data_IF_684709035443
#
_entry.id   IF_684709035443
#
_cell.length_a   1.000
_cell.length_b   1.000
_cell.length_c   1.000
_cell.angle_alpha   90.00
_cell.angle_beta   90.00
_cell.angle_gamma   90.00
#
_symmetry.space_group_name_H-M   'P 1'
#
loop_
_entity.id
_entity.type
_entity.pdbx_description
1 polymer ?
#
# COMPACT_ATOMS: atom_id res chain seq x y z
N UNK A 1 -37.68 26.87 -3.54
CA UNK A 1 -37.95 27.05 -2.11
C UNK A 1 -37.29 25.82 -1.59
N UNK A 2 -36.03 26.70 -0.68
CA UNK A 2 -35.23 25.85 0.50
C UNK A 2 -34.48 24.65 0.13
N UNK A 3 -33.36 24.39 -0.20
CA UNK A 3 -31.87 24.91 0.30
C UNK A 3 -31.72 23.83 1.41
N UNK A 4 -30.86 22.74 1.27
CA UNK A 4 -30.11 22.38 2.73
C UNK A 4 -28.73 21.58 2.02
N UNK A 5 -27.55 23.01 1.59
CA UNK A 5 -25.97 22.46 1.85
C UNK A 5 -25.69 22.30 3.14
N UNK A 6 -25.23 20.58 3.38
CA UNK A 6 -24.36 20.34 4.52
C UNK A 6 -23.35 20.63 4.36
N UNK A 7 -22.60 21.94 4.68
CA UNK A 7 -21.29 22.81 5.18
C UNK A 7 -20.57 22.51 6.35
N UNK A 8 -20.01 21.38 6.15
CA UNK A 8 -18.65 20.79 6.98
C UNK A 8 -18.11 22.08 7.90
N UNK A 9 -18.98 22.16 8.77
CA UNK A 9 -17.70 23.20 9.76
C UNK A 9 -16.19 22.75 9.77
N UNK A 10 -15.29 22.68 9.69
CA UNK A 10 -14.00 22.75 10.29
C UNK A 10 -13.87 23.81 11.49
N UNK A 11 -14.19 23.81 12.70
CA UNK A 11 -14.08 24.45 13.88
C UNK A 11 -12.92 24.27 14.33
N UNK A 12 -11.74 24.85 14.41
CA UNK A 12 -10.55 24.64 15.02
C UNK A 12 -10.87 25.54 16.38
N UNK A 13 -11.16 24.75 17.68
CA UNK A 13 -11.40 25.45 18.57
C UNK A 13 -10.48 25.07 19.46
N UNK A 14 -9.53 26.37 19.65
CA UNK A 14 -8.60 26.34 20.90
C UNK A 14 -9.72 26.48 21.86
N UNK A 15 -9.01 25.55 23.02
CA UNK A 15 -9.43 26.10 24.19
C UNK A 15 -8.52 25.77 25.25
N UNK A 16 -7.73 25.87 25.49
CA UNK A 16 -7.16 25.60 27.03
C UNK A 16 -8.12 25.62 28.30
N UNK A 17 -7.51 24.52 28.53
CA UNK A 17 -7.87 24.73 30.12
C UNK A 17 -6.92 23.50 30.93
N UNK A 18 -6.10 23.43 32.25
CA UNK A 18 -5.47 22.94 32.70
C UNK A 18 -6.26 22.89 34.03
N UNK A 19 -6.25 21.35 34.78
CA UNK A 19 -6.03 20.86 35.87
C UNK A 19 -5.44 20.01 36.15
N UNK A 20 -4.33 19.57 36.57
CA UNK A 20 -3.80 18.49 37.39
C UNK A 20 -4.65 18.11 38.46
N UNK A 21 -4.52 16.89 39.31
CA UNK A 21 -5.08 16.62 40.68
C UNK A 21 -3.69 16.94 41.08
N UNK A 22 -3.21 17.82 42.12
CA UNK A 22 -3.10 18.03 42.99
C UNK A 22 -3.63 16.84 44.34
N UNK A 23 -1.97 16.21 44.58
CA UNK A 23 -2.55 15.21 45.31
C UNK A 23 -2.02 15.72 46.83
N UNK A 24 -2.69 16.36 47.42
CA UNK A 24 -2.68 16.21 48.73
C UNK A 24 -1.97 15.40 50.07
N UNK A 25 -0.60 15.59 50.06
CA UNK A 25 -0.02 14.86 51.21
C UNK A 25 -0.78 15.94 52.65
N UNK A 26 -1.55 14.69 53.22
CA UNK A 26 -1.75 15.20 54.46
C UNK A 26 -0.72 13.92 55.17
N UNK A 27 -0.19 15.11 55.78
CA UNK A 27 1.00 14.49 57.33
C UNK A 27 0.25 14.97 58.79
N UNK A 28 -0.31 14.31 59.58
CA UNK A 28 0.56 14.29 60.97
C UNK A 28 -0.80 14.81 61.54
N UNK A 29 -1.18 14.46 62.99
CA UNK A 29 -1.33 14.46 64.09
C UNK A 29 -1.62 13.02 65.08
N UNK A 30 -0.76 12.37 65.89
CA UNK A 30 -0.06 13.04 66.64
C UNK A 30 -0.53 12.74 68.50
N UNK A 31 -0.52 11.68 69.22
CA UNK A 31 -0.30 11.54 70.42
C UNK A 31 -0.22 10.24 71.29
N UNK A 32 1.10 10.09 72.22
CA UNK A 32 1.00 8.98 72.34
C UNK A 32 2.83 8.49 73.06
N UNK A 33 2.98 9.23 73.96
CA UNK A 33 4.85 9.37 74.55
C UNK A 33 5.14 7.61 74.99
N UNK A 34 6.51 7.47 74.61
CA UNK A 34 7.78 7.33 75.81
C UNK A 34 9.30 7.69 75.50
N UNK A 35 9.38 8.32 75.80
CA UNK A 35 11.26 8.57 76.76
C UNK A 35 12.42 7.94 75.74
N UNK A 36 13.27 8.40 75.32
CA UNK A 36 14.80 8.64 75.54
C UNK A 36 16.07 7.45 75.24
N UNK A 37 17.25 7.79 75.08
CA UNK A 37 17.71 8.97 74.94
C UNK A 37 18.88 8.67 73.51
N UNK A 38 19.28 9.79 72.74
CA UNK A 38 20.47 9.11 71.61
C UNK A 38 21.45 8.95 71.84
N UNK A 39 21.96 8.49 70.71
CA UNK A 39 23.35 9.28 69.86
C UNK A 39 23.57 8.69 68.50
N UNK A 40 24.42 8.82 67.78
CA UNK A 40 24.52 9.72 66.59
C UNK A 40 24.46 9.58 65.23
N UNK A 41 24.42 10.85 64.32
CA UNK A 41 24.32 10.53 62.94
C UNK A 41 25.32 9.72 62.01
N UNK A 42 25.60 9.09 61.88
CA UNK A 42 26.98 8.81 60.56
C UNK A 42 25.89 9.33 59.41
N UNK A 43 26.94 9.88 58.63
CA UNK A 43 26.69 10.52 57.34
C UNK A 43 27.58 9.74 56.38
N UNK A 44 27.57 8.74 56.00
CA UNK A 44 28.04 8.01 54.78
C UNK A 44 27.59 7.14 54.32
N UNK A 45 26.98 7.13 53.28
CA UNK A 45 26.42 5.88 52.23
C UNK A 45 25.94 7.23 51.14
N UNK A 46 26.79 7.11 50.02
CA UNK A 46 26.27 7.72 48.67
C UNK A 46 25.51 6.21 47.97
N UNK A 47 23.90 6.76 48.64
CA UNK A 47 23.02 5.70 47.88
C UNK A 47 23.62 5.62 46.72
N UNK A 48 24.38 4.20 46.24
CA UNK A 48 24.32 3.59 44.31
C UNK A 48 22.89 3.85 43.66
N UNK A 49 22.51 4.78 42.52
CA UNK A 49 21.28 4.56 42.22
C UNK A 49 20.82 2.82 42.26
N UNK A 50 19.78 2.94 42.63
CA UNK A 50 18.85 1.78 42.73
C UNK A 50 18.59 1.07 41.52
N UNK A 51 19.04 0.54 40.49
CA UNK A 51 19.05 0.05 39.06
C UNK A 51 17.50 -0.27 38.87
N UNK A 52 17.24 0.77 39.16
CA UNK A 52 15.47 0.54 38.60
C UNK A 52 15.32 0.36 36.78
N UNK A 53 14.42 -0.20 36.26
CA UNK A 53 14.21 -1.04 35.05
C UNK A 53 13.04 -0.08 34.77
N UNK A 54 13.16 0.37 33.56
CA UNK A 54 11.71 1.25 33.22
C UNK A 54 10.90 0.19 32.37
N UNK A 55 9.45 -0.09 32.56
CA UNK A 55 8.81 -0.86 31.97
C UNK A 55 7.95 0.02 31.20
N UNK A 56 8.02 -0.52 29.93
CA UNK A 56 7.51 0.02 28.52
C UNK A 56 6.14 -1.08 28.33
N UNK A 57 5.08 -1.57 28.62
CA UNK A 57 4.18 -2.37 28.13
C UNK A 57 3.63 -2.11 26.74
N UNK A 58 3.75 -3.29 25.38
CA UNK A 58 3.42 -2.69 24.27
C UNK A 58 2.11 -3.70 23.98
N UNK A 59 1.22 -3.34 24.16
CA UNK A 59 0.34 -4.44 23.61
C UNK A 59 -0.64 -3.98 22.34
N UNK A 60 0.12 -4.63 21.16
CA UNK A 60 -0.40 -4.71 19.86
C UNK A 60 -1.78 -5.38 19.94
N UNK A 61 -2.76 -5.06 19.08
CA UNK A 61 -4.30 -5.67 19.67
C UNK A 61 -4.91 -4.59 18.16
N UNK A 62 -5.46 -5.15 16.71
CA UNK A 62 -5.45 -4.76 15.92
C UNK A 62 -6.60 -6.21 15.25
N UNK A 63 -7.98 -6.01 15.38
CA UNK A 63 -8.92 -7.17 15.31
C UNK A 63 -9.05 -6.72 13.52
N UNK A 64 -9.37 -5.39 13.34
CA UNK A 64 -9.96 -5.11 11.90
C UNK A 64 -8.86 -4.08 10.89
N UNK A 65 -8.16 -4.05 10.09
CA UNK A 65 -7.75 -3.52 8.44
C UNK A 65 -8.25 -1.83 8.68
N UNK A 66 -9.49 -1.91 9.27
CA UNK A 66 -10.15 -0.31 9.40
C UNK A 66 -9.43 0.66 11.01
N UNK A 67 -9.27 -0.47 11.53
CA UNK A 67 -8.34 0.39 13.21
C UNK A 67 -6.92 0.44 12.78
N UNK A 68 -6.76 1.01 11.23
CA UNK A 68 -5.24 1.28 11.38
C UNK A 68 -5.45 2.76 11.92
N UNK A 69 -6.49 3.34 11.69
CA UNK A 69 -6.21 5.12 12.65
C UNK A 69 -5.62 5.04 14.24
N UNK A 70 -6.37 3.61 14.93
CA UNK A 70 -5.66 3.72 16.07
C UNK A 70 -5.02 3.18 16.84
N UNK A 71 -4.29 2.78 15.73
CA UNK A 71 -2.70 2.27 15.79
C UNK A 71 -1.53 3.66 16.01
N UNK A 72 -1.99 4.48 15.37
CA UNK A 72 -1.06 5.68 15.32
C UNK A 72 -1.40 6.10 16.30
N UNK A 73 -2.27 6.41 17.24
CA UNK A 73 -2.43 6.57 18.57
C UNK A 73 -1.75 5.80 19.52
N UNK A 74 -1.93 4.23 19.47
CA UNK A 74 -1.15 3.66 20.48
C UNK A 74 0.59 3.53 20.00
N UNK A 75 0.89 4.31 18.44
CA UNK A 75 2.46 4.46 18.40
C UNK A 75 2.66 5.71 18.97
N UNK A 76 2.10 6.67 19.35
CA UNK A 76 2.71 8.11 19.79
C UNK A 76 2.56 7.94 21.18
N UNK A 77 1.93 6.95 21.79
CA UNK A 77 2.00 6.88 23.03
C UNK A 77 3.20 5.58 23.35
N UNK A 78 3.31 5.24 22.45
CA UNK A 78 4.59 3.86 22.71
C UNK A 78 5.92 5.13 22.45
N UNK A 79 5.93 5.89 21.21
CA UNK A 79 7.06 6.80 21.61
C UNK A 79 7.29 7.61 22.09
N UNK A 80 6.07 8.06 22.94
CA UNK A 80 5.90 8.91 24.42
C UNK A 80 6.87 8.65 25.62
N UNK A 81 6.43 7.11 25.95
CA UNK A 81 7.05 5.95 26.76
C UNK A 81 8.09 6.09 26.77
N UNK A 82 8.70 5.95 25.21
CA UNK A 82 10.73 6.33 24.80
C UNK A 82 11.25 6.93 25.59
N UNK A 83 10.45 8.08 24.79
CA UNK A 83 10.96 9.66 25.21
C UNK A 83 11.27 9.93 26.91
N UNK A 84 10.16 9.53 27.79
CA UNK A 84 10.47 9.53 28.91
C UNK A 84 11.49 9.13 29.68
N UNK A 85 11.54 7.48 28.99
CA UNK A 85 12.95 6.42 29.44
C UNK A 85 14.09 7.45 29.60
N UNK A 86 14.34 8.48 28.10
CA UNK A 86 15.25 9.37 27.69
C UNK A 86 15.85 10.33 28.42
N UNK A 87 14.55 10.92 28.84
CA UNK A 87 14.76 12.53 29.47
C UNK A 87 15.05 11.65 31.30
N UNK A 88 14.45 10.72 32.06
CA UNK A 88 14.83 10.26 33.00
C UNK A 88 16.25 9.88 33.49
N UNK A 89 16.88 10.83 33.28
CA UNK A 89 18.70 10.23 33.19
C UNK A 89 19.51 10.08 34.23
N UNK A 90 18.44 9.73 35.70
CA UNK A 90 19.64 9.34 36.74
C UNK A 90 18.94 8.03 37.50
N UNK A 91 17.72 8.01 36.88
CA UNK A 91 16.48 6.90 37.34
C UNK A 91 16.14 5.90 37.15
N UNK A 92 16.42 5.24 36.35
CA UNK A 92 16.58 4.20 35.49
C UNK A 92 17.95 3.89 34.33
N UNK A 93 18.39 2.36 34.78
CA UNK A 93 19.22 1.88 33.73
C UNK A 93 19.25 0.83 32.93
N UNK A 94 17.92 0.77 33.22
CA UNK A 94 17.52 -0.86 32.33
C UNK A 94 16.01 0.08 31.83
N UNK A 95 15.74 -0.72 30.31
CA UNK A 95 14.28 -0.52 30.08
C UNK A 95 13.96 -1.80 29.29
N UNK A 96 12.84 -2.05 29.97
CA UNK A 96 12.16 -3.82 29.73
C UNK A 96 11.33 -3.38 28.79
N UNK A 97 11.25 -3.94 27.85
CA UNK A 97 10.19 -3.74 26.46
C UNK A 97 9.16 -5.05 26.49
N UNK A 98 8.26 -4.97 26.86
CA UNK A 98 7.48 -6.00 26.95
C UNK A 98 6.37 -5.93 25.55
N UNK A 99 6.64 -7.14 25.14
CA UNK A 99 5.73 -7.02 23.64
C UNK A 99 5.04 -8.46 23.41
N UNK A 100 3.79 -7.95 23.22
CA UNK A 100 2.65 -8.79 22.21
C UNK A 100 2.02 -8.19 21.36
N UNK A 101 1.70 -9.82 20.07
CA UNK A 101 1.63 -9.20 18.85
C UNK A 101 0.48 -9.79 19.02
N UNK A 102 -1.16 -8.92 18.42
CA UNK A 102 -2.32 -9.44 17.56
C UNK A 102 -2.54 -8.88 16.28
N UNK A 103 -2.30 -9.01 15.45
CA UNK A 103 -2.49 -8.89 14.16
C UNK A 103 -3.86 -9.49 13.43
N UNK A 104 -4.65 -9.28 13.46
CA UNK A 104 -6.02 -9.72 13.46
C UNK A 104 -6.29 -11.28 13.41
N UNK A 105 -5.62 -12.32 13.05
CA UNK A 105 -5.99 -13.93 13.25
C UNK A 105 -4.47 -14.36 13.61
N UNK A 106 -3.30 -13.62 13.54
CA UNK A 106 -2.06 -13.65 13.82
C UNK A 106 -1.68 -13.02 15.15
N UNK A 107 -1.11 -13.98 16.32
CA UNK A 107 -0.71 -13.95 17.40
C UNK A 107 0.46 -14.58 17.43
N UNK A 108 1.28 -13.74 17.66
CA UNK A 108 2.95 -13.71 18.06
C UNK A 108 3.73 -13.08 19.03
N UNK A 109 4.41 -13.44 20.00
CA UNK A 109 4.28 -15.02 20.86
C UNK A 109 3.07 -14.97 21.62
N UNK A 110 2.39 -15.96 22.23
CA UNK A 110 0.71 -16.33 22.48
C UNK A 110 1.50 -15.89 24.55
N UNK A 111 2.60 -16.03 24.34
CA UNK A 111 3.25 -15.42 25.64
C UNK A 111 3.99 -13.70 25.64
N UNK A 112 3.40 -12.60 26.05
CA UNK A 112 4.38 -11.52 25.58
C UNK A 112 5.88 -11.97 26.35
N UNK A 113 6.82 -11.08 25.29
CA UNK A 113 8.27 -11.50 25.41
C UNK A 113 8.63 -10.22 25.90
N UNK A 114 9.69 -10.10 26.76
CA UNK A 114 10.23 -9.20 27.59
C UNK A 114 12.26 -9.32 27.15
N UNK A 115 12.36 -8.06 26.69
CA UNK A 115 13.40 -7.55 26.37
C UNK A 115 14.39 -6.87 27.43
N UNK A 116 15.12 -6.81 27.86
CA UNK A 116 15.65 -6.16 29.06
C UNK A 116 16.97 -5.41 28.14
N UNK A 117 17.23 -4.11 28.35
CA UNK A 117 18.39 -3.49 27.41
C UNK A 117 18.63 -2.17 28.09
N UNK A 118 20.22 -2.50 28.47
CA UNK A 118 20.80 -0.67 28.80
C UNK A 118 20.54 0.48 28.10
N UNK A 119 20.65 1.44 29.21
CA UNK A 119 20.84 2.29 28.22
C UNK A 119 21.21 2.72 26.68
N UNK A 120 22.54 2.17 27.10
CA UNK A 120 23.74 1.97 25.66
C UNK A 120 22.74 1.30 24.67
N UNK A 121 22.39 -0.17 24.94
CA UNK A 121 21.93 -1.05 23.97
C UNK A 121 20.26 -0.16 23.30
N UNK A 122 20.09 0.31 24.41
CA UNK A 122 18.41 1.14 23.43
C UNK A 122 19.11 2.32 22.62
N UNK A 123 20.11 3.26 23.00
CA UNK A 123 20.85 4.36 22.22
C UNK A 123 21.27 3.63 20.86
N UNK A 124 22.10 2.91 20.89
CA UNK A 124 22.68 1.98 20.02
C UNK A 124 21.78 0.93 18.88
N UNK A 125 20.90 0.47 19.48
CA UNK A 125 19.77 -0.52 18.50
C UNK A 125 18.96 -0.13 18.58
N UNK A 126 17.62 1.06 19.18
CA UNK A 126 16.47 1.70 19.25
C UNK A 126 16.02 2.80 18.78
N UNK A 127 16.88 3.45 19.62
CA UNK A 127 16.73 5.24 18.89
C UNK A 127 17.03 5.16 17.51
N UNK A 128 18.03 4.88 16.76
CA UNK A 128 18.67 4.98 15.24
C UNK A 128 16.88 5.18 14.41
N UNK A 129 16.58 3.43 14.97
CA UNK A 129 15.18 3.74 14.09
C UNK A 129 14.13 4.30 14.22
N UNK A 130 13.98 4.68 15.61
CA UNK A 130 12.97 5.77 16.22
C UNK A 130 12.76 6.96 15.39
N UNK A 131 14.34 7.14 15.05
CA UNK A 131 14.53 8.94 14.48
C UNK A 131 14.44 8.57 13.23
N UNK A 132 14.57 7.75 12.43
CA UNK A 132 14.94 7.30 11.36
C UNK A 132 13.02 7.26 10.33
N UNK A 133 13.01 9.02 9.48
CA UNK A 133 11.88 9.11 9.27
C UNK A 133 11.84 9.14 7.46
N UNK A 134 12.94 8.37 7.09
CA UNK A 134 13.28 7.82 5.89
C UNK A 134 12.06 7.00 5.44
N UNK A 135 11.51 6.59 4.12
CA UNK A 135 9.84 6.24 3.60
C UNK A 135 10.60 4.97 3.81
N UNK A 136 9.87 3.94 4.54
CA UNK A 136 10.07 2.44 4.66
C UNK A 136 9.94 1.81 3.71
N UNK A 137 9.37 2.19 1.85
CA UNK A 137 8.93 1.66 0.60
C UNK A 137 9.75 2.78 -0.16
N UNK A 138 9.84 2.44 -1.35
CA UNK A 138 10.61 3.69 -2.35
C UNK A 138 10.23 2.36 -3.27
N UNK A 139 9.49 2.48 -4.35
CA UNK A 139 8.64 1.49 -5.29
C UNK A 139 8.43 2.12 -6.60
N UNK A 140 9.54 2.03 -6.99
CA UNK A 140 8.74 3.05 -8.37
C UNK A 140 8.40 1.08 -9.48
N UNK A 141 7.42 0.99 -9.53
CA UNK A 141 6.94 -0.15 -10.53
C UNK A 141 5.48 0.36 -11.67
N UNK A 142 5.54 -0.26 -12.65
CA UNK A 142 4.60 -0.46 -13.39
C UNK A 142 3.57 -1.48 -13.36
N UNK A 143 2.59 -0.96 -13.71
CA UNK A 143 1.32 -2.20 -13.81
C UNK A 143 0.64 -1.82 -15.24
N UNK A 144 1.31 -2.97 -15.70
CA UNK A 144 0.49 -3.50 -17.16
C UNK A 144 -0.56 -4.79 -16.67
N UNK A 145 -1.74 -4.31 -17.25
CA UNK A 145 -2.90 -5.04 -17.46
C UNK A 145 -2.31 -6.23 -18.77
N UNK A 146 -2.18 -7.10 -18.68
CA UNK A 146 -2.12 -8.30 -19.61
C UNK A 146 -3.53 -9.05 -19.37
N UNK A 147 -4.50 -8.56 -20.35
CA UNK A 147 -5.40 -9.01 -20.35
C UNK A 147 -5.26 -10.14 -20.71
N UNK A 148 -6.27 -11.68 -20.04
CA UNK A 148 -7.03 -12.55 -20.57
C UNK A 148 -8.31 -12.82 -19.88
N UNK A 149 -9.21 -13.92 -20.19
CA UNK A 149 -9.96 -14.73 -20.11
C UNK A 149 -10.14 -16.29 -19.91
N UNK A 150 -10.71 -16.89 -19.17
CA UNK A 150 -10.52 -18.46 -19.22
C UNK A 150 -11.50 -19.12 -19.55
N UNK A 151 -12.71 -18.72 -19.34
CA UNK A 151 -14.45 -19.29 -19.22
C UNK A 151 -15.14 -18.01 -19.63
N UNK A 152 -16.63 -18.37 -19.83
CA UNK A 152 -17.55 -17.10 -20.64
C UNK A 152 -17.86 -16.27 -19.82
N UNK A 153 -17.86 -16.68 -18.30
CA UNK A 153 -18.27 -15.56 -16.99
C UNK A 153 -17.13 -14.44 -17.14
N UNK A 154 -15.85 -14.99 -17.19
CA UNK A 154 -14.68 -13.79 -17.07
C UNK A 154 -14.79 -12.91 -18.65
N UNK A 155 -15.15 -13.94 -19.66
CA UNK A 155 -15.84 -12.93 -21.19
C UNK A 155 -16.77 -11.69 -20.48
N UNK A 156 -17.95 -12.49 -20.03
CA UNK A 156 -18.45 -11.13 -19.88
C UNK A 156 -18.46 -10.09 -19.09
N UNK A 157 -17.40 -10.35 -17.61
CA UNK A 157 -16.89 -10.00 -17.02
C UNK A 157 -15.73 -7.97 -17.86
N UNK A 158 -15.30 -8.98 -18.94
CA UNK A 158 -14.16 -8.95 -19.48
C UNK A 158 -14.72 -7.84 -20.84
N UNK A 159 -15.99 -8.00 -21.16
CA UNK A 159 -17.04 -7.15 -21.70
C UNK A 159 -17.15 -5.72 -21.39
N UNK A 160 -18.00 -6.17 -20.39
CA UNK A 160 -18.26 -4.90 -19.37
C UNK A 160 -17.14 -3.61 -19.26
N UNK A 161 -16.14 -4.18 -18.86
CA UNK A 161 -14.85 -3.98 -17.95
C UNK A 161 -14.18 -3.13 -18.91
N UNK A 162 -13.88 -3.73 -20.26
CA UNK A 162 -13.00 -3.22 -21.24
C UNK A 162 -13.81 -2.09 -22.00
N UNK A 163 -15.15 -2.31 -22.26
CA UNK A 163 -16.16 -1.39 -22.80
C UNK A 163 -15.53 -0.03 -21.60
N UNK A 164 -16.15 -0.09 -20.34
CA UNK A 164 -16.15 0.53 -19.14
C UNK A 164 -14.84 1.37 -19.75
N UNK A 165 -13.67 1.01 -19.49
CA UNK A 165 -12.52 1.67 -19.25
C UNK A 165 -12.00 2.65 -20.49
N UNK A 166 -12.73 2.16 -21.82
CA UNK A 166 -11.97 2.94 -22.85
C UNK A 166 -13.12 3.78 -23.32
N UNK A 167 -14.66 3.93 -22.34
CA UNK A 167 -15.03 5.24 -23.15
C UNK A 167 -14.75 6.52 -22.39
N UNK A 168 -13.32 6.54 -22.15
CA UNK A 168 -12.65 8.27 -21.35
C UNK A 168 -11.45 8.36 -22.38
N UNK A 169 -10.61 7.44 -23.18
CA UNK A 169 -9.63 7.83 -24.11
C UNK A 169 -10.07 8.48 -24.74
N UNK A 170 -9.31 9.70 -25.50
CA UNK A 170 -9.06 10.72 -26.31
C UNK A 170 -8.37 10.56 -27.52
N UNK A 171 -8.50 10.94 -28.56
CA UNK A 171 -7.89 10.47 -30.04
C UNK A 171 -8.17 11.66 -31.15
N UNK A 172 -7.22 11.89 -31.47
CA UNK A 172 -7.43 12.69 -33.01
C UNK A 172 -8.06 12.76 -33.58
N UNK A 173 -8.36 13.44 -34.69
CA UNK A 173 -8.97 13.22 -35.83
C UNK A 173 -8.27 12.29 -36.91
N UNK A 174 -6.78 13.15 -36.94
CA UNK A 174 -6.34 12.44 -37.93
C UNK A 174 -6.23 10.91 -37.61
N UNK A 175 -5.44 10.93 -36.36
CA UNK A 175 -5.61 9.35 -36.16
C UNK A 175 -6.93 8.27 -36.30
N UNK A 176 -8.28 8.93 -36.14
CA UNK A 176 -9.08 7.64 -36.61
C UNK A 176 -9.77 7.86 -37.54
N UNK A 177 -9.95 8.82 -38.20
CA UNK A 177 -10.52 9.81 -39.26
C UNK A 177 -9.74 9.46 -40.96
N UNK A 178 -8.34 9.83 -40.84
CA UNK A 178 -7.27 9.24 -42.03
C UNK A 178 -6.32 8.01 -41.30
N UNK A 179 -5.55 7.72 -40.32
CA UNK A 179 -5.17 7.21 -40.50
C UNK A 179 -5.22 5.37 -40.29
N UNK A 180 -6.30 5.58 -39.43
CA UNK A 180 -7.47 4.28 -38.55
C UNK A 180 -8.20 3.59 -39.61
N UNK A 181 -9.26 4.95 -40.39
CA UNK A 181 -9.57 4.84 -41.36
C UNK A 181 -9.21 4.03 -42.76
N UNK A 182 -7.84 4.72 -43.11
CA UNK A 182 -7.47 3.86 -44.44
C UNK A 182 -7.12 2.42 -44.27
N UNK A 183 -6.50 2.24 -42.72
CA UNK A 183 -5.91 0.61 -42.98
C UNK A 183 -7.40 0.18 -42.94
N UNK A 184 -8.47 0.46 -41.97
CA UNK A 184 -9.59 -0.18 -42.57
C UNK A 184 -10.42 -0.65 -44.00
N UNK A 185 -10.14 0.28 -44.66
CA UNK A 185 -10.52 0.91 -45.77
C UNK A 185 -9.94 -0.58 -46.55
N UNK A 186 -8.61 -0.53 -46.54
CA UNK A 186 -7.47 -1.34 -47.44
C UNK A 186 -7.84 -3.03 -46.61
N UNK A 187 -8.12 -2.69 -45.58
CA UNK A 187 -8.36 -4.65 -45.34
C UNK A 187 -9.81 -4.95 -45.42
N UNK A 188 -10.59 -4.24 -45.95
CA UNK A 188 -12.19 -4.64 -46.50
C UNK A 188 -12.01 -6.02 -47.76
N UNK A 189 -12.98 -6.77 -47.42
CA UNK A 189 -12.96 -8.01 -48.38
C UNK A 189 -14.27 -7.89 -48.84
N UNK A 190 -15.40 -7.04 -48.52
CA UNK A 190 -16.81 -6.13 -48.99
C UNK A 190 -17.27 -4.65 -49.18
N UNK A 191 -18.03 -4.23 -50.02
CA UNK A 191 -18.29 -3.15 -50.65
C UNK A 191 -19.35 -2.10 -49.93
N UNK A 192 -19.85 -2.58 -48.36
CA UNK A 192 -20.75 -2.06 -47.90
C UNK A 192 -20.53 -1.85 -46.61
N UNK A 193 -19.95 -3.01 -45.90
CA UNK A 193 -19.45 -3.22 -44.27
C UNK A 193 -18.50 -2.04 -44.16
N UNK A 194 -18.04 -1.93 -43.06
CA UNK A 194 -16.88 -1.63 -41.93
C UNK A 194 -16.35 -2.77 -41.28
N UNK A 195 -17.17 -3.55 -41.15
CA UNK A 195 -16.69 -4.94 -40.22
C UNK A 195 -16.09 -5.92 -41.16
N UNK A 196 -14.80 -5.79 -40.11
CA UNK A 196 -13.80 -6.79 -40.58
C UNK A 196 -13.84 -8.06 -39.67
N UNK A 197 -13.71 -9.10 -40.46
CA UNK A 197 -13.25 -10.58 -39.66
C UNK A 197 -12.23 -11.05 -39.95
N UNK A 198 -11.77 -11.63 -38.76
CA UNK A 198 -10.38 -12.66 -39.10
C UNK A 198 -10.68 -13.77 -40.23
N UNK A 199 -11.93 -14.68 -40.29
CA UNK A 199 -12.37 -15.35 -41.24
C UNK A 199 -12.51 -14.58 -42.70
N UNK A 200 -13.09 -13.41 -43.13
CA UNK A 200 -13.05 -13.09 -44.10
C UNK A 200 -12.03 -12.53 -44.70
N UNK A 201 -10.68 -12.18 -43.98
CA UNK A 201 -9.71 -11.76 -43.94
C UNK A 201 -9.06 -12.87 -44.76
N UNK A 202 -8.73 -14.05 -43.80
CA UNK A 202 -8.04 -15.52 -44.40
C UNK A 202 -8.47 -16.13 -45.69
N UNK A 203 -9.66 -15.82 -45.77
CA UNK A 203 -10.43 -16.40 -47.08
C UNK A 203 -10.44 -15.30 -48.02
N UNK A 204 -9.99 -14.17 -47.87
CA UNK A 204 -10.23 -13.17 -49.18
C UNK A 204 -8.81 -12.31 -49.32
N UNK A 205 -7.85 -12.89 -49.04
CA UNK A 205 -6.45 -12.83 -49.14
C UNK A 205 -6.24 -11.39 -48.74
N UNK A 206 -7.01 -10.96 -47.66
CA UNK A 206 -6.77 -10.21 -47.16
C UNK A 206 -5.82 -9.68 -45.32
N UNK A 207 -5.42 -10.95 -45.17
CA UNK A 207 -4.81 -10.98 -43.73
C UNK A 207 -4.14 -10.35 -43.81
N UNK A 208 -2.82 -9.56 -44.13
CA UNK A 208 -1.66 -8.69 -44.07
C UNK A 208 -2.44 -7.27 -43.34
N UNK A 209 -3.48 -7.19 -44.38
CA UNK A 209 -4.19 -5.79 -44.14
C UNK A 209 -5.12 -5.96 -43.07
N UNK A 210 -5.45 -7.21 -42.60
CA UNK A 210 -5.80 -6.91 -41.17
C UNK A 210 -5.67 -7.04 -40.19
N UNK A 211 -4.60 -7.70 -40.36
CA UNK A 211 -2.93 -7.60 -39.35
C UNK A 211 -2.35 -6.45 -38.62
N UNK A 212 -2.35 -4.88 -40.01
CA UNK A 212 -2.29 -3.96 -39.50
C UNK A 212 -2.90 -3.04 -38.95
N UNK A 213 -4.49 -3.41 -39.25
CA UNK A 213 -5.62 -2.73 -38.57
C UNK A 213 -5.52 -3.15 -36.52
N UNK A 214 -4.93 -4.56 -36.89
CA UNK A 214 -4.93 -5.05 -35.17
C UNK A 214 -3.86 -4.29 -34.74
N UNK A 215 -2.77 -4.62 -35.59
CA UNK A 215 -1.38 -3.71 -34.86
C UNK A 215 -1.78 -2.30 -34.24
N UNK A 216 -2.24 -1.37 -35.28
CA UNK A 216 -2.89 -0.21 -34.61
C UNK A 216 -3.38 -0.28 -33.62
N UNK A 217 -4.91 -1.12 -33.56
CA UNK A 217 -5.89 -1.35 -32.24
C UNK A 217 -4.54 -1.67 -31.27
N UNK A 218 -3.99 -2.49 -31.21
CA UNK A 218 -2.89 -3.28 -29.91
C UNK A 218 -1.82 -1.75 -29.74
N UNK A 219 -1.42 -1.50 -30.53
CA UNK A 219 -1.00 0.22 -30.40
C UNK A 219 -1.80 1.12 -29.37
N UNK A 220 -1.99 1.30 -30.32
CA UNK A 220 -3.35 2.45 -28.62
C UNK A 220 -3.92 2.00 -27.54
N UNK A 221 -4.25 0.29 -27.61
CA UNK A 221 -4.01 0.18 -26.15
C UNK A 221 -2.97 -0.01 -25.50
N UNK A 222 -1.37 -0.01 -26.14
CA UNK A 222 -0.22 -0.14 -25.25
C UNK A 222 -0.11 1.47 -24.82
N UNK A 223 -0.45 1.84 -25.77
CA UNK A 223 0.46 3.60 -25.68
C UNK A 223 -0.56 4.22 -25.40
N UNK A 224 -1.77 4.66 -24.99
CA UNK A 224 -2.61 5.37 -24.52
C UNK A 224 -3.31 5.22 -23.20
N UNK A 225 -3.44 3.31 -23.28
CA UNK A 225 -4.23 2.96 -22.25
C UNK A 225 -3.42 1.73 -21.32
N UNK A 226 -2.17 2.32 -21.55
CA UNK A 226 -1.15 0.80 -20.75
C UNK A 226 -1.83 -0.49 -20.21
N UNK A 227 -2.33 -1.01 -21.35
CA UNK A 227 -2.90 -2.21 -21.73
C UNK A 227 -2.11 -3.08 -22.56
N UNK A 228 -2.35 -4.62 -22.18
CA UNK A 228 -1.56 -5.48 -23.06
C UNK A 228 -2.55 -6.74 -23.44
N UNK A 229 -2.79 -6.72 -24.43
CA UNK A 229 -3.84 -8.13 -25.07
C UNK A 229 -2.39 -9.74 -24.78
N UNK A 230 -3.02 -10.11 -24.03
CA UNK A 230 -2.07 -11.99 -24.21
C UNK A 230 -2.12 -12.46 -25.46
N UNK A 231 -0.91 -13.24 -25.98
CA UNK A 231 -0.72 -13.52 -27.09
C UNK A 231 -1.91 -14.77 -27.26
N UNK A 232 -2.48 -15.02 -26.68
CA UNK A 232 -3.28 -16.01 -27.05
C UNK A 232 -4.83 -15.49 -27.10
N UNK A 233 -4.98 -14.27 -27.10
CA UNK A 233 -6.03 -13.63 -27.07
C UNK A 233 -6.18 -13.06 -28.46
N UNK A 234 -7.01 -13.21 -29.37
CA UNK A 234 -7.40 -12.74 -30.88
C UNK A 234 -8.08 -11.81 -30.52
N UNK A 235 -7.88 -10.76 -31.24
CA UNK A 235 -9.32 -9.85 -31.85
C UNK A 235 -9.87 -10.48 -33.61
N UNK A 236 -11.08 -10.95 -33.04
CA UNK A 236 -11.73 -11.79 -33.98
C UNK A 236 -12.60 -10.99 -35.07
N UNK A 237 -13.19 -9.78 -34.91
CA UNK A 237 -13.99 -9.12 -35.51
C UNK A 237 -13.13 -7.47 -35.11
N UNK A 238 -13.90 -6.43 -35.48
CA UNK A 238 -13.46 -5.47 -35.72
C UNK A 238 -14.68 -4.62 -36.78
N UNK A 239 -15.44 -3.55 -36.38
CA UNK A 239 -16.78 -2.75 -36.71
C UNK A 239 -16.17 -1.32 -36.76
N UNK A 240 -15.41 -0.62 -36.93
CA UNK A 240 -15.50 0.71 -36.76
C UNK A 240 -16.61 1.87 -37.30
N UNK A 241 -17.13 2.63 -36.10
CA UNK A 241 -18.00 3.39 -36.44
C UNK A 241 -17.26 4.99 -36.62
N UNK A 242 -17.56 5.51 -38.03
CA UNK A 242 -16.67 6.79 -38.72
C UNK A 242 -17.63 8.22 -38.51
N UNK A 243 -18.91 7.81 -38.05
CA UNK A 243 -19.61 8.83 -37.85
C UNK A 243 -19.61 9.83 -36.83
N UNK A 244 -20.30 10.78 -36.56
CA UNK A 244 -20.29 11.97 -34.91
C UNK A 244 -19.63 11.47 -33.97
N UNK A 245 -19.96 9.98 -33.90
CA UNK A 245 -19.94 9.08 -32.70
C UNK A 245 -18.76 8.43 -32.79
N UNK A 246 -17.52 8.34 -32.56
CA UNK A 246 -16.45 7.76 -32.86
C UNK A 246 -16.75 6.17 -31.91
N UNK A 247 -16.63 5.55 -32.78
CA UNK A 247 -16.74 3.78 -32.22
C UNK A 247 -15.88 2.76 -32.56
N UNK A 248 -15.56 1.67 -31.42
CA UNK A 248 -14.57 0.41 -31.89
C UNK A 248 -15.56 -0.31 -31.28
N UNK A 249 -16.58 -1.35 -32.58
CA UNK A 249 -16.69 -2.69 -31.47
C UNK A 249 -15.80 -3.47 -32.37
N UNK A 250 -15.44 -4.47 -31.19
CA UNK A 250 -14.12 -5.61 -30.92
C UNK A 250 -14.83 -6.61 -30.80
N UNK A 251 -14.71 -8.00 -30.98
CA UNK A 251 -14.48 -9.11 -30.47
C UNK A 251 -13.35 -9.84 -30.46
N UNK A 252 -13.19 -10.73 -29.47
CA UNK A 252 -12.14 -11.53 -28.87
C UNK A 252 -12.80 -12.94 -29.06
N UNK A 253 -11.49 -14.01 -29.19
CA UNK A 253 -11.30 -15.49 -28.66
C UNK A 253 -10.15 -15.66 -28.04
N UNK A 254 -10.36 -16.55 -27.47
CA UNK A 254 -9.02 -17.07 -26.35
C UNK A 254 -8.53 -18.16 -27.35
N UNK A 255 -7.55 -18.93 -26.91
CA UNK A 255 -7.21 -20.26 -27.22
C UNK A 255 -7.82 -21.07 -27.12
N UNK A 256 -9.06 -20.99 -25.85
CA UNK A 256 -10.01 -22.42 -26.13
C UNK A 256 -11.38 -21.85 -26.83
N UNK A 257 -11.44 -21.21 -27.58
CA UNK A 257 -12.08 -20.78 -28.49
C UNK A 257 -13.08 -20.12 -27.54
N UNK A 258 -13.25 -20.05 -26.42
CA UNK A 258 -14.21 -18.93 -26.01
C UNK A 258 -14.32 -17.36 -25.89
N UNK A 259 -15.58 -17.06 -26.74
CA UNK A 259 -15.55 -15.40 -27.65
C UNK A 259 -16.27 -14.88 -26.33
N UNK A 260 -15.95 -13.48 -26.58
CA UNK A 260 -16.74 -12.14 -26.33
C UNK A 260 -17.80 -11.83 -27.17
N UNK A 261 -18.64 -11.47 -26.61
CA UNK A 261 -19.79 -10.53 -27.09
C UNK A 261 -18.95 -9.22 -27.95
N UNK A 262 -19.93 -8.28 -28.36
CA UNK A 262 -19.60 -7.13 -28.94
C UNK A 262 -18.84 -6.04 -27.71
N UNK A 263 -17.64 -5.67 -27.89
CA UNK A 263 -17.10 -4.62 -27.32
C UNK A 263 -16.93 -3.31 -27.69
N UNK A 264 -17.71 -2.69 -27.18
CA UNK A 264 -17.82 -1.44 -27.63
C UNK A 264 -17.29 -0.61 -27.04
N UNK A 265 -15.64 0.23 -27.82
CA UNK A 265 -15.21 1.40 -27.03
C UNK A 265 -15.35 2.79 -27.70
N UNK A 266 -16.28 3.73 -26.94
CA UNK A 266 -16.54 5.05 -27.26
C UNK A 266 -15.65 5.96 -27.38
N UNK A 267 -14.61 6.15 -28.28
CA UNK A 267 -13.63 6.55 -28.13
C UNK A 267 -13.66 8.57 -28.53
N UNK A 268 -12.99 8.90 -27.88
CA UNK A 268 -13.53 10.50 -27.72
C UNK A 268 -12.39 11.25 -28.36
N UNK A 269 -13.31 12.23 -29.36
CA UNK A 269 -12.41 12.89 -30.17
C UNK A 269 -11.59 14.13 -29.24
N UNK A 270 -10.58 14.60 -29.44
CA UNK A 270 -9.61 15.50 -28.39
C UNK A 270 -10.12 16.66 -28.98
N UNK A 271 -10.39 17.72 -28.31
CA UNK A 271 -10.19 19.25 -28.20
C UNK A 271 -9.63 19.77 -29.44
N UNK A 272 -9.60 20.09 -30.83
CA UNK A 272 -8.36 21.14 -31.84
C UNK A 272 -7.52 21.89 -31.22
N UNK A 273 -8.21 22.15 -30.16
CA UNK A 273 -7.17 23.06 -29.20
C UNK A 273 -5.75 22.55 -28.34
N UNK A 274 -6.37 21.37 -28.13
CA UNK A 274 -4.98 20.65 -27.34
C UNK A 274 -3.92 20.10 -27.82
N UNK A 275 -2.70 20.31 -27.49
CA UNK A 275 -1.81 19.54 -27.82
C UNK A 275 -1.48 18.13 -27.64
N UNK A 276 -0.59 17.66 -28.03
CA UNK A 276 -0.05 16.23 -27.60
C UNK A 276 0.59 15.45 -26.41
N UNK A 277 0.61 16.64 -25.88
CA UNK A 277 1.55 16.53 -24.28
C UNK A 277 -0.14 16.49 -23.20
N UNK A 278 -1.04 17.49 -23.70
CA UNK A 278 -2.57 17.69 -23.03
C UNK A 278 -3.37 16.36 -23.46
N UNK A 279 -3.14 15.68 -24.77
CA UNK A 279 -4.31 14.30 -24.71
C UNK A 279 -3.53 13.68 -24.07
N UNK A 280 -1.70 13.25 -24.11
CA UNK A 280 -1.22 12.11 -23.22
C UNK A 280 -1.76 12.56 -21.88
N UNK A 281 -1.54 13.77 -21.48
CA UNK A 281 -1.67 14.01 -19.66
C UNK A 281 -3.31 13.47 -19.60
N UNK A 282 -3.86 13.94 -19.89
CA UNK A 282 -5.71 13.25 -20.00
C UNK A 282 -5.47 11.83 -20.22
N UNK A 283 -5.41 11.07 -21.12
CA UNK A 283 -5.37 9.51 -21.34
C UNK A 283 -4.90 8.81 -20.20
N UNK A 284 -3.18 9.63 -19.67
CA UNK A 284 -2.68 8.56 -18.51
C UNK A 284 -3.71 9.13 -17.49
N UNK A 285 -4.22 10.40 -16.86
CA UNK A 285 -5.38 9.97 -15.93
C UNK A 285 -6.24 9.63 -16.17
N UNK A 286 -6.57 8.40 -17.34
CA UNK A 286 -7.80 7.96 -17.26
C UNK A 286 -7.61 6.32 -17.16
N UNK A 287 -6.31 6.44 -17.46
CA UNK A 287 -5.56 4.68 -17.49
C UNK A 287 -5.73 4.32 -15.85
N UNK A 288 -6.40 3.04 -15.69
CA UNK A 288 -6.76 2.43 -14.28
C UNK A 288 -5.87 2.02 -13.12
N UNK A 289 -5.18 1.50 -14.13
CA UNK A 289 -3.49 1.24 -13.90
C UNK A 289 -2.33 2.36 -13.14
N UNK A 290 -2.53 3.37 -13.62
CA UNK A 290 -1.73 4.65 -13.03
C UNK A 290 -2.90 5.27 -11.62
N UNK A 291 -4.06 4.87 -11.77
CA UNK A 291 -4.71 5.49 -10.43
C UNK A 291 -4.09 4.23 -9.38
N UNK A 292 -4.53 3.42 -10.03
CA UNK A 292 -4.15 1.75 -9.11
C UNK A 292 -2.44 2.17 -8.31
N UNK A 293 -1.69 2.06 -9.48
CA UNK A 293 -0.21 2.73 -8.88
C UNK A 293 -0.25 3.82 -8.01
N UNK A 294 -1.06 4.83 -8.42
CA UNK A 294 -0.77 5.93 -7.67
C UNK A 294 -1.60 6.08 -5.99
N UNK A 295 -2.48 4.75 -6.00
CA UNK A 295 -3.03 4.72 -4.58
C UNK A 295 -2.42 3.86 -3.41
N UNK A 296 -1.59 2.84 -4.17
CA UNK A 296 -0.54 2.13 -3.64
C UNK A 296 0.50 2.79 -3.31
N UNK A 297 0.97 3.78 -4.19
CA UNK A 297 2.23 4.32 -3.52
C UNK A 297 1.68 4.93 -2.49
N UNK A 298 0.72 5.62 -2.22
CA UNK A 298 0.16 6.40 -1.50
C UNK A 298 0.12 5.82 0.01
N UNK A 299 -0.24 3.98 -0.45
CA UNK A 299 -0.62 3.57 1.24
C UNK A 299 1.00 3.09 1.35
N UNK A 300 1.30 3.17 0.40
CA UNK A 300 3.19 2.46 0.99
C UNK A 300 4.19 4.06 1.66
N UNK A 301 3.57 4.85 1.10
CA UNK A 301 4.21 6.55 1.61
C UNK A 301 3.34 6.33 2.97
N UNK A 302 2.18 6.01 3.29
CA UNK A 302 1.45 6.33 4.62
C UNK A 302 2.10 6.29 5.59
N UNK A 303 2.22 7.72 6.62
CA UNK A 303 3.01 7.43 7.86
C UNK A 303 2.46 6.35 9.12
N UNK A 304 1.01 5.78 8.91
CA UNK A 304 0.27 4.72 9.53
C UNK A 304 1.03 3.09 9.01
N UNK A 305 1.74 3.08 8.00
CA UNK A 305 2.44 2.06 7.34
C UNK A 305 3.73 2.11 7.89
N UNK A 306 3.82 3.17 7.70
CA UNK A 306 5.95 3.40 8.67
C UNK A 306 5.85 3.60 9.69
N UNK A 307 4.83 3.99 10.61
CA UNK A 307 4.79 3.40 11.72
C UNK A 307 4.40 2.20 12.39
N UNK A 308 3.83 1.48 12.02
CA UNK A 308 3.71 0.10 12.11
C UNK A 308 4.61 -1.05 11.72
N UNK A 309 5.88 -0.71 10.94
CA UNK A 309 6.84 -1.34 10.29
C UNK A 309 8.01 -0.79 11.27
N UNK A 310 8.19 0.24 11.86
CA UNK A 310 9.17 0.67 12.81
C UNK A 310 8.82 0.29 14.16
N UNK A 311 7.72 0.27 14.68
CA UNK A 311 6.99 -0.46 16.03
C UNK A 311 7.64 -2.36 15.48
N UNK A 312 7.70 -2.32 14.84
CA UNK A 312 7.55 -4.28 14.33
C UNK A 312 9.18 -4.61 14.52
N UNK A 313 9.70 -3.39 13.91
CA UNK A 313 11.58 -3.48 14.04
C UNK A 313 12.06 -3.16 15.67
N UNK A 314 11.18 -2.09 15.86
CA UNK A 314 11.75 -1.76 17.64
C UNK A 314 11.68 -2.70 18.45
N UNK A 315 10.25 -3.94 18.57
CA UNK A 315 10.09 -4.56 19.35
C UNK A 315 10.28 -6.20 18.46
N UNK A 316 10.51 -6.49 17.94
CA UNK A 316 10.64 -7.77 17.31
C UNK A 316 12.07 -8.35 17.34
N UNK A 317 13.09 -7.54 16.68
CA UNK A 317 14.29 -7.64 16.61
C UNK A 317 15.62 -8.04 17.59
N UNK A 318 14.84 -8.33 19.18
CA UNK A 318 15.42 -9.20 19.76
C UNK A 318 14.96 -10.59 20.16
N UNK A 319 13.82 -10.93 19.38
CA UNK A 319 13.33 -12.45 20.04
C UNK A 319 13.12 -13.06 18.62
N UNK A 320 12.88 -13.18 17.58
CA UNK A 320 12.67 -13.88 16.27
C UNK A 320 13.68 -14.85 15.74
N UNK A 321 13.51 -15.75 15.52
CA UNK A 321 13.95 -16.27 14.54
C UNK A 321 14.03 -16.35 13.14
N UNK A 322 14.36 -16.38 12.00
CA UNK A 322 14.21 -16.14 10.88
C UNK A 322 12.82 -16.43 10.07
N UNK A 323 12.55 -17.83 10.53
CA UNK A 323 11.34 -17.92 10.51
C UNK A 323 10.08 -17.79 10.99
N UNK A 324 9.80 -17.11 11.94
CA UNK A 324 8.86 -15.84 12.51
C UNK A 324 9.15 -14.69 12.10
N UNK A 325 10.06 -14.57 11.45
CA UNK A 325 10.03 -13.30 10.12
C UNK A 325 9.51 -13.49 9.13
N UNK A 326 10.13 -14.57 8.57
CA UNK A 326 9.09 -14.54 7.40
C UNK A 326 7.73 -15.06 7.73
N UNK A 327 7.11 -15.58 8.82
CA UNK A 327 5.98 -15.72 9.12
C UNK A 327 4.94 -14.10 9.18
N UNK A 328 5.61 -13.64 10.08
CA UNK A 328 5.25 -12.21 9.88
C UNK A 328 5.72 -11.26 8.63
N UNK A 329 6.04 -11.16 8.05
CA UNK A 329 6.51 -10.92 6.76
C UNK A 329 5.23 -10.85 5.57
N UNK A 330 5.12 -12.41 5.69
CA UNK A 330 3.88 -12.54 5.03
C UNK A 330 2.48 -11.84 5.63
N UNK A 331 2.31 -12.17 6.77
CA UNK A 331 0.87 -11.42 7.86
C UNK A 331 0.81 -10.17 7.17
N UNK A 332 1.90 -9.24 7.33
CA UNK A 332 2.26 -7.57 6.86
C UNK A 332 1.45 -7.90 5.54
N UNK A 333 2.29 -8.08 4.80
CA UNK A 333 2.22 -8.19 3.18
C UNK A 333 0.33 -8.66 2.69
N UNK A 334 -0.26 -9.74 3.62
CA UNK A 334 -1.59 -10.28 3.18
C UNK A 334 -2.87 -8.48 3.74
N UNK A 335 -2.05 -8.37 4.95
CA UNK A 335 -2.70 -7.13 5.48
C UNK A 335 -2.86 -5.54 4.71
N UNK A 336 -1.41 -5.52 3.64
CA UNK A 336 -1.13 -4.79 3.23
C UNK A 336 -2.41 -4.51 1.99
N UNK A 337 -2.59 -5.77 1.31
CA UNK A 337 -2.99 -6.20 0.03
C UNK A 337 -4.80 -6.27 0.81
N UNK A 338 -4.99 -6.29 1.96
CA UNK A 338 -6.39 -6.39 2.29
C UNK A 338 -7.09 -5.15 2.59
N UNK A 339 -6.11 -4.02 3.11
CA UNK A 339 -6.21 -2.85 2.91
C UNK A 339 -6.84 -2.03 1.68
N UNK A 340 -5.32 -2.19 0.96
CA UNK A 340 -5.61 -1.90 -0.28
C UNK A 340 -6.36 -2.23 -1.14
N UNK A 341 -7.29 -3.18 -0.98
CA UNK A 341 -8.54 -3.70 -1.90
C UNK A 341 -9.57 -3.39 -1.04
N UNK A 342 -9.94 -2.68 0.38
CA UNK A 342 -10.93 -2.92 0.80
C UNK A 342 -10.81 -0.83 0.45
N UNK A 343 -9.44 -0.11 0.32
CA UNK A 343 -9.44 1.51 0.06
C UNK A 343 -9.70 2.05 -0.90
N UNK A 344 -9.86 0.81 -2.24
CA UNK A 344 -9.57 1.39 -3.31
C UNK A 344 -11.60 1.38 -3.76
N UNK A 345 -12.13 2.50 -3.32
CA UNK A 345 -13.53 2.63 -3.82
C UNK A 345 -13.91 3.08 -5.12
N UNK A 346 -13.28 2.44 -5.75
CA UNK A 346 -13.00 2.27 -7.24
C UNK A 346 -14.07 0.94 -7.60
N UNK A 347 -14.56 0.40 -8.36
CA UNK A 347 -15.47 -0.98 -8.44
C UNK A 347 -14.38 -1.40 -9.92
N UNK A 348 -13.32 -2.03 -9.39
CA UNK A 348 -11.72 -2.75 -9.93
C UNK A 348 -12.53 -3.83 -11.24
N UNK A 349 -12.21 -4.37 -11.99
CA UNK A 349 -12.35 -5.91 -12.43
C UNK A 349 -11.99 -6.67 -11.34
N UNK A 350 -12.53 -7.73 -11.02
CA UNK A 350 -11.64 -8.97 -10.93
C UNK A 350 -10.38 -9.55 -10.89
N UNK A 351 -10.48 -9.36 -12.71
CA UNK A 351 -9.25 -9.83 -13.02
C UNK A 351 -8.05 -8.85 -12.86
N UNK A 352 -8.42 -7.80 -12.64
CA UNK A 352 -7.03 -6.21 -12.31
C UNK A 352 -6.87 -6.71 -11.15
N UNK A 353 -8.13 -6.85 -9.84
CA UNK A 353 -7.38 -7.35 -8.35
C UNK A 353 -6.29 -8.41 -8.71
N UNK A 354 -7.06 -9.38 -9.20
CA UNK A 354 -5.73 -10.74 -9.22
C UNK A 354 -3.89 -10.51 -9.44
N UNK A 355 -3.99 -9.66 -10.87
CA UNK A 355 -3.11 -8.54 -11.27
C UNK A 355 -2.34 -8.08 -10.56
N UNK A 356 -3.06 -7.15 -9.92
CA UNK A 356 -2.59 -5.84 -8.58
C UNK A 356 -2.15 -7.08 -7.17
N UNK A 357 -2.83 -8.21 -6.98
CA UNK A 357 -2.11 -8.99 -5.87
C UNK A 357 -0.84 -9.75 -6.05
N UNK A 358 -0.82 -10.34 -7.48
CA UNK A 358 0.73 -10.68 -7.71
C UNK A 358 1.63 -9.90 -7.74
N UNK A 359 1.16 -8.80 -8.53
CA UNK A 359 2.30 -7.31 -8.43
C UNK A 359 2.88 -7.10 -7.37
N UNK A 360 1.76 -7.20 -6.10
CA UNK A 360 2.38 -6.89 -4.71
C UNK A 360 3.02 -7.95 -4.58
N UNK A 361 2.82 -9.22 -4.53
CA UNK A 361 3.33 -10.08 -4.26
C UNK A 361 4.98 -10.70 -4.71
N UNK A 362 4.67 -10.36 -5.81
CA UNK A 362 6.15 -10.04 -6.34
C UNK A 362 7.53 -8.65 -5.91
N UNK A 363 6.58 -7.73 -6.30
CA UNK A 363 7.39 -6.54 -5.63
C UNK A 363 7.42 -6.20 -4.54
N UNK A 364 6.58 -6.24 -3.67
CA UNK A 364 6.56 -5.35 -2.24
C UNK A 364 6.91 -6.50 -1.29
N UNK A 365 6.49 -7.86 -1.64
CA UNK A 365 7.09 -8.95 -0.65
C UNK A 365 8.38 -8.75 -0.38
N UNK A 366 9.34 -9.07 -1.46
CA UNK A 366 11.06 -9.04 -1.10
C UNK A 366 11.29 -7.73 -0.70
N UNK A 367 10.92 -6.97 -1.20
CA UNK A 367 11.52 -5.41 -0.05
C UNK A 367 10.58 -5.51 1.22
N UNK A 368 9.96 -5.93 1.35
CA UNK A 368 9.45 -6.16 3.44
C UNK A 368 10.39 -6.98 3.50
N UNK A 369 10.01 -8.57 3.19
CA UNK A 369 10.97 -9.43 3.75
C UNK A 369 12.65 -8.87 3.91
N UNK A 370 13.11 -8.33 3.07
CA UNK A 370 14.90 -7.99 3.23
C UNK A 370 14.98 -7.07 3.94
N UNK A 371 13.72 -6.34 3.91
CA UNK A 371 14.53 -4.99 5.41
C UNK A 371 14.01 -5.90 6.70
N UNK A 372 13.10 -6.18 7.19
CA UNK A 372 13.07 -6.98 8.25
C UNK A 372 13.98 -7.91 8.80
N UNK A 373 14.48 -8.83 7.18
CA UNK A 373 15.86 -9.49 7.77
C UNK A 373 16.90 -8.83 7.87
N UNK A 374 17.50 -7.99 7.27
CA UNK A 374 18.80 -6.69 7.33
C UNK A 374 18.58 -6.49 8.19
N UNK A 375 17.46 -5.83 9.38
CA UNK A 375 17.79 -5.29 10.25
C UNK A 375 17.53 -5.89 11.55
N UNK A 376 17.04 -7.06 11.21
CA UNK A 376 17.42 -8.69 12.26
C UNK A 376 18.73 -8.89 12.85
N UNK A 377 19.47 -8.87 11.36
CA UNK A 377 20.84 -9.66 11.21
C UNK A 377 21.76 -8.03 12.17
N UNK A 378 21.60 -6.42 11.54
CA UNK A 378 22.61 -5.71 11.89
C UNK A 378 22.19 -5.69 13.66
N UNK A 379 21.05 -5.80 14.34
CA UNK A 379 20.54 -5.85 15.23
C UNK A 379 21.68 -6.89 16.80
N UNK A 380 21.23 -8.23 16.13
CA UNK A 380 22.33 -9.47 16.28
C UNK A 380 23.43 -9.12 16.83
N UNK A 381 24.34 -8.37 15.42
CA UNK A 381 25.42 -8.34 15.47
C UNK A 381 25.98 -7.13 16.19
N UNK A 382 25.05 -6.02 16.15
CA UNK A 382 25.25 -4.94 17.68
C UNK A 382 25.31 -5.57 18.87
N UNK A 383 24.39 -6.40 18.69
CA UNK A 383 23.87 -7.03 20.26
C UNK A 383 25.38 -8.15 20.88
N UNK A 384 26.06 -8.58 19.61
CA UNK A 384 27.41 -9.21 20.26
C UNK A 384 28.46 -8.59 19.97
N UNK A 385 28.53 -6.99 19.68
CA UNK A 385 29.60 -6.25 19.59
C UNK A 385 29.53 -5.77 20.88
N UNK A 386 28.61 -5.16 21.62
CA UNK A 386 28.04 -4.60 22.88
C UNK A 386 28.50 -5.68 24.10
N UNK A 387 28.20 -7.00 23.66
CA UNK A 387 28.77 -8.02 24.64
C UNK A 387 30.05 -8.18 24.60
N UNK A 388 30.58 -8.05 23.32
CA UNK A 388 32.44 -8.35 23.74
C UNK A 388 32.80 -7.17 24.07
N UNK A 389 32.10 -6.12 24.31
CA UNK A 389 32.73 -4.64 24.27
C UNK A 389 32.85 -4.57 26.26
N UNK A 390 31.83 -5.08 26.30
CA UNK A 390 31.49 -5.43 28.00
C UNK A 390 32.18 -6.41 28.65
N UNK A 391 32.93 -7.51 28.04
CA UNK A 391 33.83 -8.29 28.69
C UNK A 391 35.14 -8.38 28.39
N UNK A 392 35.72 -7.30 28.01
CA UNK A 392 37.00 -6.73 27.90
C UNK A 392 37.32 -5.71 29.08
#
# INVERSE_FOLDING_TARGET
>A
MKLFKKKIFFGFGLVATSTLPLTLISCGNGKGDTSNPSNPTDPNNPTKPVEKTFNVDYLFNVAKVSEISTISEKLAQYARKLKEFETSNSEFSKLRLNSQLRLWNFSYPNTPKSAILTRQEYTELIKPILDNNSPYFSVNWDLELPINFINAEEAKEFENNFQNFFNNFYVKEQWWKVEFKQLTDAARTGKFSNKLTLEAAQTGNKLAEYNAVVAKIKQFFADVANVELNDDIKIIEIDPDYSVNWGLTLKFQNANNIKTGNVKLDIKKANNSWTDQEIETKNANNQFTKKIVNKVNELLASPTLMSLLKILQTQFIINFDETQINALANKILDSIQNYLFNFIAIPIPNFVINIIKNKINTVISPIVRSKLLTFNNSIKSKLVEIAKRNAN
#
